data_IF_958368765039
#
_entry.id   IF_958368765039
#
_cell.length_a   1.000
_cell.length_b   1.000
_cell.length_c   1.000
_cell.angle_alpha   90.00
_cell.angle_beta   90.00
_cell.angle_gamma   90.00
#
_symmetry.space_group_name_H-M   'P 1'
#
loop_
_entity.id
_entity.type
_entity.pdbx_description
1 polymer ?
#
# COMPACT_ATOMS: atom_id res chain seq x y z
N UNK A 1 -53.08 -68.37 41.37
CA UNK A 1 -52.29 -69.03 42.15
C UNK A 1 -51.12 -67.76 42.34
N UNK A 2 -51.03 -66.94 43.28
CA UNK A 2 -49.80 -66.42 43.86
C UNK A 2 -49.15 -67.40 44.26
N UNK A 3 -47.73 -67.21 44.49
CA UNK A 3 -46.75 -66.72 45.30
C UNK A 3 -45.97 -65.46 45.03
N UNK A 4 -45.60 -64.06 45.30
CA UNK A 4 -44.63 -63.72 46.37
C UNK A 4 -43.44 -64.35 47.40
N UNK A 5 -42.41 -63.68 46.71
CA UNK A 5 -41.41 -63.99 47.64
C UNK A 5 -40.86 -62.64 48.52
N UNK A 6 -41.43 -62.47 49.44
CA UNK A 6 -39.96 -61.04 50.44
C UNK A 6 -38.79 -61.93 50.63
N UNK A 7 -37.30 -61.50 51.04
CA UNK A 7 -36.71 -61.56 51.90
C UNK A 7 -36.19 -60.25 51.93
N UNK A 8 -36.35 -60.17 53.63
CA UNK A 8 -35.35 -58.85 54.47
C UNK A 8 -34.08 -59.51 54.77
N UNK A 9 -33.49 -58.12 54.36
CA UNK A 9 -31.74 -58.24 55.23
C UNK A 9 -31.71 -57.07 55.91
N UNK A 10 -31.95 -57.53 57.02
CA UNK A 10 -31.75 -56.32 57.89
C UNK A 10 -30.61 -56.20 58.51
N UNK A 11 -29.44 -55.26 58.16
CA UNK A 11 -28.72 -55.23 58.89
C UNK A 11 -28.21 -53.84 59.33
N UNK A 12 -28.03 -53.75 60.80
CA UNK A 12 -27.66 -53.11 61.87
C UNK A 12 -26.65 -52.21 61.80
N UNK A 13 -26.43 -50.92 61.61
CA UNK A 13 -25.33 -50.46 62.94
C UNK A 13 -24.19 -49.47 61.93
N UNK A 14 -23.91 -48.55 61.78
CA UNK A 14 -23.18 -48.15 62.91
C UNK A 14 -23.01 -45.89 62.13
N UNK A 15 -23.20 -45.44 62.51
CA UNK A 15 -23.00 -43.94 63.17
C UNK A 15 -21.96 -43.57 62.79
N UNK A 16 -21.03 -42.65 61.89
CA UNK A 16 -20.14 -41.66 62.19
C UNK A 16 -20.26 -40.53 61.73
N UNK A 17 -20.91 -39.65 62.39
CA UNK A 17 -20.59 -38.41 62.55
C UNK A 17 -19.29 -37.68 61.87
N UNK A 18 -19.26 -37.32 60.86
CA UNK A 18 -18.31 -36.29 59.94
C UNK A 18 -18.70 -35.26 59.94
N UNK A 19 -18.96 -34.50 60.66
CA UNK A 19 -19.08 -33.11 60.42
C UNK A 19 -17.65 -32.76 59.48
N UNK A 20 -17.52 -32.29 58.39
CA UNK A 20 -15.80 -31.57 57.68
C UNK A 20 -16.94 -30.47 56.83
N UNK A 21 -16.34 -29.20 57.69
CA UNK A 21 -16.21 -27.46 56.97
C UNK A 21 -16.79 -27.38 55.65
N UNK A 22 -17.85 -26.37 55.85
CA UNK A 22 -18.03 -25.50 54.41
C UNK A 22 -16.53 -24.61 54.67
N UNK A 23 -16.00 -25.41 53.94
CA UNK A 23 -14.77 -24.62 53.20
C UNK A 23 -15.79 -22.97 52.43
N UNK A 24 -15.89 -22.06 52.88
CA UNK A 24 -15.84 -20.53 52.22
C UNK A 24 -14.49 -20.73 51.25
N UNK A 25 -14.03 -21.13 50.31
CA UNK A 25 -13.06 -20.14 49.66
C UNK A 25 -13.86 -19.07 49.25
N UNK A 26 -13.46 -17.69 49.86
CA UNK A 26 -13.89 -16.43 49.29
C UNK A 26 -13.26 -16.64 48.13
N UNK A 27 -13.60 -16.85 46.92
CA UNK A 27 -13.05 -16.52 45.89
C UNK A 27 -13.32 -14.90 45.69
N UNK A 28 -11.94 -14.51 46.34
CA UNK A 28 -11.42 -13.54 45.73
C UNK A 28 -11.92 -12.58 44.20
N UNK A 29 -13.36 -12.55 43.99
CA UNK A 29 -13.85 -11.97 43.01
C UNK A 29 -13.22 -10.22 43.00
N UNK A 30 -12.33 -10.73 42.92
CA UNK A 30 -11.36 -9.16 41.80
C UNK A 30 -12.28 -8.97 40.44
N UNK A 31 -13.01 -8.18 40.44
CA UNK A 31 -13.13 -7.90 38.75
C UNK A 31 -12.27 -8.18 37.79
N UNK A 32 -12.41 -8.90 36.81
CA UNK A 32 -11.59 -9.20 35.62
C UNK A 32 -11.14 -8.11 34.96
N UNK A 33 -10.36 -7.77 34.49
CA UNK A 33 -9.49 -5.95 34.23
C UNK A 33 -10.95 -5.95 32.85
N UNK A 34 -11.56 -4.79 32.93
CA UNK A 34 -12.20 -4.68 31.80
C UNK A 34 -11.35 -3.52 30.75
N UNK A 35 -12.11 -3.47 29.30
CA UNK A 35 -10.74 -2.67 28.42
C UNK A 35 -11.54 -0.97 29.11
N UNK A 36 -10.61 0.15 28.60
CA UNK A 36 -10.90 1.07 28.83
C UNK A 36 -11.61 2.09 27.65
N UNK A 37 -12.51 1.99 28.03
CA UNK A 37 -12.91 3.71 26.96
C UNK A 37 -12.40 4.69 27.01
N UNK A 38 -11.75 4.67 26.35
CA UNK A 38 -10.92 6.04 25.85
C UNK A 38 -12.23 7.43 25.91
N UNK A 39 -11.76 8.59 26.69
CA UNK A 39 -12.57 9.54 25.89
C UNK A 39 -11.81 10.13 24.66
N UNK A 40 -13.14 10.91 23.74
CA UNK A 40 -12.19 11.27 22.29
C UNK A 40 -11.68 12.32 22.51
N UNK A 41 -10.84 13.00 23.69
CA UNK A 41 -10.35 14.25 23.99
C UNK A 41 -8.72 13.46 24.94
N UNK A 42 -9.13 12.33 25.00
CA UNK A 42 -7.84 11.91 25.52
C UNK A 42 -6.35 12.18 25.48
N UNK A 43 -6.21 12.44 24.15
CA UNK A 43 -5.14 12.77 23.65
C UNK A 43 -4.89 14.40 22.92
N UNK A 44 -6.21 15.08 23.69
CA UNK A 44 -5.78 16.47 23.62
C UNK A 44 -5.00 17.80 24.27
N UNK A 45 -4.47 18.57 23.64
CA UNK A 45 -3.37 19.23 24.54
C UNK A 45 -3.97 20.26 25.98
N UNK A 46 -5.62 20.39 25.25
CA UNK A 46 -6.21 20.82 26.51
C UNK A 46 -6.87 20.22 27.20
N UNK A 47 -7.27 18.86 27.20
CA UNK A 47 -8.13 17.97 28.19
C UNK A 47 -6.85 18.13 29.33
N UNK A 48 -7.85 17.99 30.71
CA UNK A 48 -7.21 17.87 31.75
C UNK A 48 -6.80 16.62 32.03
N UNK A 49 -7.66 15.48 31.67
CA UNK A 49 -6.77 14.28 31.91
C UNK A 49 -5.99 13.43 30.63
N UNK A 50 -5.20 14.32 30.20
CA UNK A 50 -4.96 13.53 28.97
C UNK A 50 -3.89 12.67 28.78
N UNK A 51 -3.96 11.53 28.11
CA UNK A 51 -2.87 10.35 27.92
C UNK A 51 -2.22 10.68 27.42
N UNK A 52 -0.49 10.47 27.40
CA UNK A 52 0.46 10.69 26.78
C UNK A 52 1.30 9.15 26.25
N UNK A 53 0.95 8.34 27.00
CA UNK A 53 1.18 6.90 26.96
C UNK A 53 0.07 5.60 27.10
N UNK A 54 -0.31 4.77 26.21
CA UNK A 54 -1.34 3.80 26.57
C UNK A 54 0.03 2.36 26.90
N UNK A 55 -0.31 1.57 27.88
CA UNK A 55 0.18 0.31 28.50
C UNK A 55 -0.32 -0.81 28.51
N UNK A 56 0.49 -2.16 27.94
CA UNK A 56 -0.34 -3.10 27.91
C UNK A 56 -0.77 -3.42 29.53
N UNK A 57 -1.92 -3.50 29.24
CA UNK A 57 -2.93 -4.09 30.72
C UNK A 57 -3.03 -5.86 30.49
N UNK A 58 -2.39 -6.35 29.55
CA UNK A 58 -2.18 -7.59 30.04
C UNK A 58 -3.72 -8.58 29.63
N UNK A 59 -4.80 -7.98 28.69
CA UNK A 59 -6.23 -8.44 28.78
C UNK A 59 -6.16 -8.15 27.26
N UNK A 60 -7.19 -9.01 26.36
CA UNK A 60 -7.18 -9.41 24.87
C UNK A 60 -7.58 -8.04 24.11
N UNK A 61 -8.19 -7.00 24.92
CA UNK A 61 -8.45 -5.58 24.32
C UNK A 61 -7.62 -4.63 25.56
N UNK A 62 -7.07 -3.69 25.27
CA UNK A 62 -6.48 -2.68 26.20
C UNK A 62 -7.70 -1.85 26.51
N UNK A 63 -7.86 -0.92 25.26
CA UNK A 63 -8.91 0.09 25.04
C UNK A 63 -10.03 -0.13 23.94
N UNK A 64 -10.54 0.84 24.17
CA UNK A 64 -12.05 0.95 23.30
C UNK A 64 -11.97 2.57 23.03
N UNK A 65 -12.05 2.54 21.46
CA UNK A 65 -12.57 3.74 20.91
C UNK A 65 -13.52 3.75 20.35
N UNK A 66 -14.72 4.78 20.67
CA UNK A 66 -15.82 4.61 20.29
C UNK A 66 -16.67 6.00 19.11
N UNK A 67 -15.42 6.82 18.46
CA UNK A 67 -15.58 7.98 18.47
C UNK A 67 -14.20 8.27 17.32
N UNK A 68 -14.45 9.49 16.41
CA UNK A 68 -12.97 9.50 15.82
C UNK A 68 -12.30 10.46 16.94
N UNK A 69 -11.35 9.95 17.47
CA UNK A 69 -10.56 10.11 18.50
C UNK A 69 -9.64 11.83 17.84
N UNK A 70 -8.96 12.77 18.34
CA UNK A 70 -7.49 13.25 17.89
C UNK A 70 -6.75 13.23 18.45
N UNK A 71 -5.41 13.07 18.10
CA UNK A 71 -4.66 13.12 18.37
C UNK A 71 -3.46 14.45 18.40
N UNK A 72 -3.13 15.56 19.09
CA UNK A 72 -2.74 16.58 19.25
C UNK A 72 -1.79 17.01 19.96
N UNK A 73 -1.55 15.64 20.49
CA UNK A 73 -0.22 15.81 21.42
C UNK A 73 1.17 14.46 20.83
N UNK A 74 2.29 14.73 21.51
CA UNK A 74 2.54 13.07 21.52
C UNK A 74 2.03 12.11 22.34
N UNK A 75 1.93 11.14 21.10
CA UNK A 75 1.25 9.92 22.03
C UNK A 75 2.10 8.53 21.66
N UNK A 76 2.16 7.85 22.85
CA UNK A 76 3.69 6.98 22.60
C UNK A 76 2.34 5.47 22.84
N UNK A 77 2.59 4.29 22.63
CA UNK A 77 1.68 3.20 22.62
C UNK A 77 2.73 1.78 23.00
N UNK A 78 2.50 1.51 24.30
CA UNK A 78 3.25 0.50 24.20
C UNK A 78 3.24 -0.94 23.62
N UNK A 79 4.77 -2.03 23.94
CA UNK A 79 4.85 -3.05 23.47
C UNK A 79 3.22 -4.00 23.79
N UNK A 80 2.32 -4.66 23.10
CA UNK A 80 1.59 -5.83 23.26
C UNK A 80 0.05 -4.78 23.83
N UNK A 81 0.05 -3.84 23.21
CA UNK A 81 -1.25 -3.14 23.67
C UNK A 81 -2.11 -3.40 22.07
N UNK A 82 -3.19 -3.23 22.56
CA UNK A 82 -4.72 -3.69 21.70
C UNK A 82 -5.53 -2.47 21.87
N UNK A 83 -5.67 -1.93 20.62
CA UNK A 83 -6.77 -0.84 20.87
C UNK A 83 -7.82 -1.67 19.91
N UNK A 84 -9.24 -2.00 20.34
CA UNK A 84 -10.72 -1.82 19.64
C UNK A 84 -11.44 -0.94 19.28
N UNK A 85 -11.62 -0.52 17.88
CA UNK A 85 -12.54 0.63 17.30
C UNK A 85 -13.98 0.07 17.41
N UNK A 86 -15.25 0.99 17.60
CA UNK A 86 -16.09 0.33 17.18
C UNK A 86 -16.96 0.99 16.07
N UNK A 87 -17.59 0.62 15.33
CA UNK A 87 -18.30 0.79 14.00
C UNK A 87 -18.33 2.45 13.85
N UNK A 88 -17.66 2.61 12.48
CA UNK A 88 -17.82 3.94 12.35
C UNK A 88 -16.65 5.45 13.18
N UNK A 89 -16.15 4.53 13.92
CA UNK A 89 -14.83 5.33 15.02
C UNK A 89 -13.71 5.10 14.24
N UNK A 90 -12.68 6.16 14.68
CA UNK A 90 -11.43 6.16 13.75
C UNK A 90 -10.19 7.20 14.79
N UNK A 91 -9.23 7.32 14.25
CA UNK A 91 -8.00 8.32 14.82
C UNK A 91 -7.28 9.28 13.96
N UNK A 92 -6.81 10.68 14.19
CA UNK A 92 -7.43 11.21 13.70
C UNK A 92 -5.67 12.55 14.21
N UNK A 93 -4.81 11.85 13.86
CA UNK A 93 -3.67 12.66 14.12
C UNK A 93 -3.32 13.62 13.30
N UNK A 94 -3.34 14.98 14.35
CA UNK A 94 -3.50 16.40 14.13
C UNK A 94 -2.33 16.95 13.42
N UNK A 95 -1.81 18.06 13.24
CA UNK A 95 -0.69 18.72 12.44
C UNK A 95 0.35 18.82 14.11
N UNK A 96 0.10 19.18 15.18
CA UNK A 96 0.68 19.52 16.41
C UNK A 96 0.63 17.80 17.16
N UNK A 97 0.16 16.65 16.65
CA UNK A 97 0.31 15.35 17.35
C UNK A 97 1.16 14.71 16.66
N UNK A 98 1.40 13.46 17.70
CA UNK A 98 2.46 12.67 17.05
C UNK A 98 1.87 11.14 17.39
N UNK A 99 2.09 10.40 16.47
CA UNK A 99 2.01 8.60 17.09
C UNK A 99 3.28 7.70 16.99
N UNK A 100 3.60 7.23 17.94
CA UNK A 100 4.94 6.56 18.19
C UNK A 100 4.13 4.73 18.53
N UNK A 101 3.89 3.74 17.65
CA UNK A 101 3.57 2.88 18.24
C UNK A 101 4.75 1.47 17.72
N UNK A 102 5.74 1.70 18.70
CA UNK A 102 7.16 0.54 18.70
C UNK A 102 6.63 -0.55 19.28
N UNK A 103 5.90 -1.86 18.70
CA UNK A 103 5.90 -2.51 19.53
C UNK A 103 7.43 -4.11 19.15
N UNK A 104 6.92 -5.27 19.26
CA UNK A 104 7.86 -6.02 18.94
C UNK A 104 7.59 -7.42 18.41
N UNK A 105 8.41 -8.15 18.17
CA UNK A 105 7.61 -9.42 17.37
C UNK A 105 6.66 -10.18 18.19
N UNK A 106 7.33 -10.50 19.31
CA UNK A 106 6.63 -11.28 20.79
C UNK A 106 5.01 -10.32 21.02
N UNK A 107 5.09 -9.04 21.15
CA UNK A 107 4.14 -7.91 21.29
C UNK A 107 4.09 -7.10 20.68
N UNK A 108 3.10 -7.49 19.60
CA UNK A 108 2.76 -6.41 18.40
C UNK A 108 1.93 -5.54 18.95
N UNK A 109 1.98 -4.28 18.54
CA UNK A 109 0.69 -3.23 19.05
C UNK A 109 -0.58 -3.39 17.77
N UNK A 110 -1.63 -3.99 18.80
CA UNK A 110 -2.95 -3.95 17.38
C UNK A 110 -4.00 -2.92 17.61
N UNK A 111 -3.85 -2.42 16.16
CA UNK A 111 -5.15 -1.20 15.68
C UNK A 111 -6.53 -2.41 15.04
N UNK A 112 -7.65 -2.42 15.97
CA UNK A 112 -8.76 -3.43 15.14
C UNK A 112 -10.18 -3.01 15.25
N UNK A 113 -10.72 -3.79 14.32
CA UNK A 113 -12.52 -3.15 14.27
C UNK A 113 -13.30 -4.14 15.83
N UNK A 114 -13.87 -3.52 16.33
CA UNK A 114 -14.27 -4.43 17.45
C UNK A 114 -15.40 -5.40 17.23
N UNK A 115 -15.71 -5.28 15.93
CA UNK A 115 -16.94 -6.41 15.53
C UNK A 115 -16.21 -7.79 14.39
N UNK A 116 -14.57 -6.83 14.15
CA UNK A 116 -13.84 -7.79 13.07
C UNK A 116 -14.89 -7.96 12.11
N UNK A 117 -15.20 -6.90 11.28
CA UNK A 117 -15.39 -6.79 9.91
C UNK A 117 -14.67 -5.91 9.02
N UNK A 118 -14.86 -6.46 8.03
CA UNK A 118 -13.96 -5.66 6.94
C UNK A 118 -14.43 -4.18 6.85
N UNK A 119 -13.73 -2.87 7.23
CA UNK A 119 -14.26 -1.53 7.01
C UNK A 119 -15.50 -1.20 8.01
N UNK A 120 -15.00 -1.54 8.87
CA UNK A 120 -16.11 -1.62 10.28
C UNK A 120 -15.95 0.22 11.03
N UNK A 121 -14.55 0.36 10.88
CA UNK A 121 -13.78 1.76 11.44
C UNK A 121 -12.90 2.33 10.32
N UNK A 122 -12.94 3.62 10.35
CA UNK A 122 -12.56 4.45 9.70
C UNK A 122 -11.03 4.53 8.92
N UNK A 123 -10.32 4.04 9.66
CA UNK A 123 -8.84 3.67 10.02
C UNK A 123 -7.86 4.72 10.87
N UNK A 124 -6.72 5.31 10.54
CA UNK A 124 -5.88 6.45 10.63
C UNK A 124 -5.77 7.13 9.73
N UNK A 125 -6.10 8.44 10.08
CA UNK A 125 -5.22 9.68 9.14
C UNK A 125 -4.46 10.65 9.85
N UNK A 126 -3.57 10.90 9.21
CA UNK A 126 -2.70 11.72 9.87
C UNK A 126 -2.75 13.21 9.49
N UNK A 127 -1.83 14.25 9.59
CA UNK A 127 -1.70 15.43 9.21
C UNK A 127 -0.44 15.93 9.44
N UNK A 128 0.02 15.27 10.44
CA UNK A 128 1.15 15.63 11.21
C UNK A 128 2.49 15.26 10.64
N UNK A 129 3.87 16.01 10.70
CA UNK A 129 4.62 16.30 9.41
C UNK A 129 5.72 15.31 10.69
N UNK A 130 5.40 14.93 11.69
CA UNK A 130 6.30 14.58 12.74
C UNK A 130 6.86 13.29 12.82
N UNK A 131 8.40 13.40 12.74
CA UNK A 131 9.46 11.89 12.69
C UNK A 131 8.87 10.80 13.76
N UNK A 132 8.10 11.25 15.04
CA UNK A 132 7.75 10.46 15.94
C UNK A 132 6.79 9.65 14.97
N UNK A 133 5.90 9.92 14.32
CA UNK A 133 5.17 8.83 13.74
C UNK A 133 5.49 7.86 13.01
N UNK A 134 5.48 6.71 13.78
CA UNK A 134 5.57 5.26 13.34
C UNK A 134 4.92 4.09 13.56
N UNK A 135 4.60 3.14 12.95
CA UNK A 135 4.02 1.80 13.24
C UNK A 135 5.35 0.94 12.93
N UNK A 136 5.84 0.16 14.07
CA UNK A 136 6.94 -0.70 14.05
C UNK A 136 6.38 -2.02 14.90
N UNK A 137 6.40 -3.18 14.05
CA UNK A 137 5.72 -4.34 15.01
C UNK A 137 4.03 -3.95 15.13
N UNK A 138 3.59 -3.44 14.00
CA UNK A 138 1.97 -3.16 14.47
C UNK A 138 1.24 -3.34 13.44
N UNK A 139 -0.07 -3.95 13.96
CA UNK A 139 -1.29 -4.44 13.01
C UNK A 139 -2.16 -3.63 12.94
N UNK A 140 -2.80 -3.16 11.63
CA UNK A 140 -4.26 -2.24 11.74
C UNK A 140 -5.07 -3.31 11.00
N UNK A 141 -6.21 -3.41 11.52
CA UNK A 141 -6.98 -4.54 10.34
C UNK A 141 -8.34 -4.11 10.92
N UNK A 142 -9.38 -4.62 9.67
CA UNK A 142 -11.14 -4.66 9.75
C UNK A 142 -11.37 -2.53 9.46
N UNK A 143 -9.89 -2.08 8.77
CA UNK A 143 -10.23 -0.61 8.99
C UNK A 143 -10.23 -0.34 7.55
N UNK A 144 -10.55 0.74 7.22
CA UNK A 144 -10.85 1.66 5.85
C UNK A 144 -12.47 1.60 5.22
N UNK A 145 -13.27 1.92 6.79
CA UNK A 145 -14.55 1.43 6.48
C UNK A 145 -15.32 3.16 5.77
N UNK A 146 -14.99 4.03 6.29
CA UNK A 146 -15.22 5.78 5.94
C UNK A 146 -14.57 6.72 5.94
N UNK A 147 -14.63 7.73 5.74
CA UNK A 147 -14.07 9.08 5.33
C UNK A 147 -13.94 9.40 7.12
N UNK A 148 -13.00 10.48 6.60
CA UNK A 148 -13.05 11.08 8.28
C UNK A 148 -13.45 12.65 7.70
N UNK A 149 -13.43 13.35 6.57
CA UNK A 149 -13.89 14.33 5.88
C UNK A 149 -14.68 14.64 4.83
N UNK A 150 -14.93 15.55 4.38
CA UNK A 150 -15.54 16.13 2.91
C UNK A 150 -14.98 15.63 1.70
N UNK A 151 -13.98 14.59 1.66
CA UNK A 151 -12.66 14.81 0.42
C UNK A 151 -13.09 13.26 0.16
N UNK A 152 -13.78 12.14 1.14
CA UNK A 152 -14.00 11.10 0.89
C UNK A 152 -12.81 9.77 0.82
N UNK A 153 -11.85 10.38 1.08
CA UNK A 153 -10.89 9.30 1.04
C UNK A 153 -10.67 7.96 2.00
N UNK A 154 -10.52 6.75 1.72
CA UNK A 154 -10.62 5.78 2.13
C UNK A 154 -9.16 5.13 2.61
N UNK A 155 -9.34 4.60 3.67
CA UNK A 155 -7.09 3.84 3.72
C UNK A 155 -7.74 3.34 4.79
N UNK A 156 -6.63 2.39 5.47
CA UNK A 156 -6.57 1.53 6.92
C UNK A 156 -5.96 2.59 7.72
N UNK A 157 -4.90 3.01 6.46
CA UNK A 157 -3.85 4.11 6.41
C UNK A 157 -4.04 5.63 5.87
N UNK A 158 -4.15 6.70 6.03
CA UNK A 158 -4.41 8.09 5.16
C UNK A 158 -3.02 8.79 5.76
N UNK A 159 -2.62 9.22 4.33
CA UNK A 159 -1.48 10.31 4.60
C UNK A 159 -2.08 12.04 3.86
N UNK A 160 -2.24 12.86 4.64
CA UNK A 160 -2.59 14.46 4.04
C UNK A 160 -1.75 14.77 3.82
N UNK A 161 -1.73 16.07 3.03
CA UNK A 161 -0.99 16.79 2.41
C UNK A 161 0.61 17.34 3.09
N UNK A 162 1.67 17.02 2.85
CA UNK A 162 2.95 17.45 3.75
C UNK A 162 2.91 16.71 5.35
N UNK A 163 2.41 15.16 5.20
CA UNK A 163 2.64 14.52 6.24
C UNK A 163 3.73 13.46 6.36
N UNK A 164 4.13 13.29 7.37
CA UNK A 164 5.28 12.04 7.59
C UNK A 164 4.78 10.84 8.49
N UNK A 165 5.30 9.38 7.96
CA UNK A 165 5.35 8.59 8.92
C UNK A 165 6.08 7.34 8.36
N UNK A 166 6.49 6.87 9.04
CA UNK A 166 7.39 5.72 8.82
C UNK A 166 6.93 4.30 9.15
N UNK A 167 6.57 2.73 8.27
CA UNK A 167 6.32 1.92 8.57
C UNK A 167 7.19 0.63 8.63
N UNK A 168 7.52 0.07 9.32
CA UNK A 168 8.53 -0.68 9.56
C UNK A 168 8.10 -2.76 10.46
N UNK A 169 8.37 -3.46 9.64
CA UNK A 169 7.69 -4.90 10.25
C UNK A 169 6.14 -4.64 10.65
N UNK A 170 5.52 -4.02 10.04
CA UNK A 170 3.91 -3.55 10.47
C UNK A 170 3.21 -4.47 9.10
N UNK A 171 2.21 -4.79 9.46
CA UNK A 171 0.56 -5.58 8.73
C UNK A 171 -0.62 -4.66 8.70
N UNK A 172 -0.74 -4.36 7.56
CA UNK A 172 -2.06 -3.81 7.31
C UNK A 172 -3.07 -4.41 6.42
N UNK A 173 -4.34 -5.49 6.96
CA UNK A 173 -4.85 -6.52 6.53
C UNK A 173 -6.27 -6.59 6.60
N UNK A 174 -7.44 -7.44 5.85
CA UNK A 174 -8.80 -7.35 6.26
C UNK A 174 -9.44 -5.99 5.89
N UNK A 175 -8.50 -4.83 5.30
CA UNK A 175 -9.43 -3.37 5.68
C UNK A 175 -10.51 -3.35 3.96
N UNK A 176 -11.22 -2.19 4.04
CA UNK A 176 -12.55 -2.48 3.41
C UNK A 176 -11.81 -1.51 2.13
N UNK A 177 -11.33 -0.88 1.87
CA UNK A 177 -10.47 0.24 1.15
C UNK A 177 -9.31 -0.25 0.77
N UNK A 178 -8.36 1.14 0.39
CA UNK A 178 -6.47 0.88 0.17
C UNK A 178 -6.21 0.34 1.66
N UNK A 179 -5.05 -0.76 1.92
CA UNK A 179 -3.98 -0.57 2.90
C UNK A 179 -3.58 0.56 2.92
N UNK A 180 -2.95 1.76 2.29
CA UNK A 180 -2.43 3.08 2.23
C UNK A 180 -2.88 4.10 1.45
N UNK A 181 -3.84 4.64 1.81
CA UNK A 181 -3.81 5.37 0.92
C UNK A 181 -3.03 7.64 0.97
N UNK A 182 -2.50 7.84 0.28
CA UNK A 182 -1.64 9.04 -0.24
C UNK A 182 -2.00 9.59 -1.25
N UNK A 183 -2.80 10.04 -1.09
CA UNK A 183 -3.87 10.44 -2.73
C UNK A 183 -3.24 12.40 -2.66
N UNK A 184 -2.49 12.81 -2.07
CA UNK A 184 -1.85 14.30 -1.44
C UNK A 184 -0.37 14.74 -1.90
N UNK A 185 0.12 15.53 -2.19
CA UNK A 185 1.49 15.88 -2.56
C UNK A 185 2.17 16.00 -1.20
N UNK A 186 3.76 16.09 -1.46
CA UNK A 186 4.56 16.65 -0.53
C UNK A 186 4.75 15.69 1.18
N UNK A 187 3.78 14.72 1.23
CA UNK A 187 3.61 13.50 2.06
C UNK A 187 5.30 13.19 1.69
N UNK A 188 5.64 12.29 3.05
CA UNK A 188 6.62 11.41 3.26
C UNK A 188 5.99 10.05 3.50
N UNK A 189 6.65 9.00 3.14
CA UNK A 189 6.53 7.74 3.87
C UNK A 189 7.46 6.75 3.74
N UNK A 190 7.84 6.15 4.60
CA UNK A 190 9.27 5.15 4.29
C UNK A 190 8.30 3.61 4.83
N UNK A 191 8.46 2.95 4.17
CA UNK A 191 8.04 1.32 4.67
C UNK A 191 9.02 0.19 4.17
N UNK A 192 9.45 -0.14 5.20
CA UNK A 192 9.66 -1.39 5.33
C UNK A 192 9.36 -2.88 6.09
N UNK A 193 9.85 -3.86 5.48
CA UNK A 193 9.18 -5.04 5.67
C UNK A 193 7.61 -4.67 6.50
N UNK A 194 7.14 -4.45 5.47
CA UNK A 194 5.71 -4.47 5.59
C UNK A 194 4.72 -5.10 4.79
N UNK A 195 3.74 -6.23 5.53
CA UNK A 195 2.90 -6.73 4.46
C UNK A 195 1.59 -5.65 4.39
N UNK A 196 0.47 -5.94 3.15
CA UNK A 196 -0.54 -5.28 3.03
C UNK A 196 -1.13 -6.44 2.07
N UNK A 197 -2.89 -6.82 2.81
CA UNK A 197 -2.48 -7.93 2.37
C UNK A 197 -4.73 -8.32 2.61
N UNK A 198 -5.30 -8.99 1.95
CA UNK A 198 -6.75 -8.76 2.16
C UNK A 198 -7.55 -7.10 2.39
N UNK A 199 -6.98 -6.47 1.60
CA UNK A 199 -7.29 -4.80 1.23
C UNK A 199 -8.02 -5.23 -0.02
N UNK A 200 -8.82 -3.75 -0.44
CA UNK A 200 -8.90 -3.97 -2.02
C UNK A 200 -7.47 -3.18 -2.98
N UNK A 201 -6.98 -2.42 -2.27
CA UNK A 201 -5.46 -2.27 -3.17
C UNK A 201 -4.17 -1.92 -1.88
N UNK A 202 -3.13 -2.51 -2.05
CA UNK A 202 -2.46 -2.25 -0.91
C UNK A 202 -2.03 -0.90 -0.44
N UNK A 203 -1.59 0.06 -1.83
CA UNK A 203 -0.93 1.33 -1.78
C UNK A 203 -1.91 2.07 -3.18
N UNK A 204 -2.16 2.88 -2.87
CA UNK A 204 -2.61 4.47 -3.66
C UNK A 204 -1.85 5.76 -3.19
N UNK A 205 -1.39 5.86 -4.30
CA UNK A 205 -0.79 7.27 -4.46
C UNK A 205 -0.45 8.04 -5.14
N UNK A 206 -0.27 9.52 -5.38
CA UNK A 206 -0.33 10.66 -5.75
C UNK A 206 1.09 11.12 -6.03
N UNK A 207 2.27 10.70 -5.43
CA UNK A 207 3.30 10.79 -5.76
C UNK A 207 4.52 9.92 -5.94
N UNK A 208 4.89 9.88 -7.09
CA UNK A 208 5.81 8.42 -7.76
C UNK A 208 6.82 8.80 -6.81
N UNK A 209 7.39 9.53 -6.08
CA UNK A 209 8.90 10.03 -5.73
C UNK A 209 8.74 9.20 -4.27
N UNK A 210 8.08 8.24 -3.92
CA UNK A 210 8.19 7.70 -2.46
C UNK A 210 8.24 6.40 -2.62
N UNK A 211 8.12 5.84 -4.22
CA UNK A 211 8.37 4.83 -4.44
C UNK A 211 9.90 4.18 -4.19
N UNK A 212 10.69 4.70 -4.39
CA UNK A 212 11.97 4.13 -4.09
C UNK A 212 12.42 3.99 -2.75
N UNK A 213 11.45 4.90 -1.70
CA UNK A 213 11.90 4.35 -0.06
C UNK A 213 11.22 3.06 0.59
N UNK A 214 9.91 2.62 -0.43
CA UNK A 214 9.77 1.14 -0.23
C UNK A 214 10.32 0.02 -0.16
N UNK A 215 10.64 -0.85 0.65
CA UNK A 215 11.71 -1.53 0.62
C UNK A 215 11.10 -3.06 1.62
N UNK A 216 11.08 -4.38 0.79
CA UNK A 216 11.13 -5.77 1.38
C UNK A 216 9.49 -5.73 1.58
N UNK A 217 8.66 -5.25 0.52
CA UNK A 217 7.40 -5.34 1.03
C UNK A 217 6.45 -6.45 0.53
N UNK A 218 5.56 -6.85 0.89
CA UNK A 218 4.42 -7.87 0.50
C UNK A 218 3.25 -7.31 0.54
N UNK A 219 2.91 -7.45 -0.79
CA UNK A 219 1.68 -6.46 -1.14
C UNK A 219 0.71 -7.48 -2.05
N UNK A 220 1.18 -8.72 -2.01
CA UNK A 220 0.13 -9.55 -2.63
C UNK A 220 -1.32 -10.15 -1.66
N UNK A 221 -1.94 -10.86 -2.51
CA UNK A 221 -3.60 -11.12 -1.38
C UNK A 221 -4.51 -10.15 -1.30
N UNK A 222 -4.39 -9.33 -1.98
CA UNK A 222 -5.48 -7.93 -1.86
C UNK A 222 -6.19 -8.58 -3.43
N UNK A 223 -7.49 -6.99 -3.07
CA UNK A 223 -8.42 -7.49 -4.71
C UNK A 223 -8.31 -7.15 -5.80
N UNK A 224 -7.32 -6.50 -5.26
CA UNK A 224 -6.38 -5.85 -6.82
C UNK A 224 -4.74 -5.85 -6.14
N UNK A 225 -4.17 -6.51 -6.67
CA UNK A 225 -2.46 -6.97 -6.27
C UNK A 225 -1.62 -6.23 -6.85
N UNK A 226 -1.52 -4.49 -7.11
CA UNK A 226 -0.74 -3.28 -7.40
C UNK A 226 -0.84 -2.26 -6.64
N UNK A 227 0.34 -1.24 -7.07
CA UNK A 227 0.20 -0.31 -6.32
C UNK A 227 -0.17 1.07 -7.16
N UNK A 228 -1.15 1.57 -7.08
CA UNK A 228 -1.41 2.99 -8.11
C UNK A 228 -0.95 3.92 -8.01
N UNK A 229 -0.54 4.68 -8.88
CA UNK A 229 0.23 5.99 -8.81
C UNK A 229 -0.61 6.95 -9.62
N UNK A 230 -0.71 7.85 -9.00
CA UNK A 230 -1.07 8.93 -10.37
C UNK A 230 -2.46 9.68 -9.44
N UNK A 231 -2.70 11.12 -10.01
CA UNK A 231 -3.37 12.10 -9.59
C UNK A 231 -3.99 12.76 -10.89
N UNK A 232 -4.90 13.44 -10.61
CA UNK A 232 -5.34 14.59 -12.17
C UNK A 232 -5.03 15.01 -12.18
N UNK A 233 -3.97 15.52 -13.55
CA UNK A 233 -2.77 16.21 -14.13
C UNK A 233 -1.68 15.78 -14.42
N UNK A 234 -1.58 14.22 -13.73
CA UNK A 234 0.17 13.57 -14.05
C UNK A 234 0.70 13.17 -12.35
N UNK A 235 1.70 12.69 -12.98
CA UNK A 235 2.07 12.40 -11.68
C UNK A 235 3.97 12.68 -12.21
N UNK A 236 5.19 13.30 -11.83
CA UNK A 236 6.18 13.76 -11.42
C UNK A 236 7.35 13.58 -10.53
N UNK A 237 8.21 12.56 -11.45
CA UNK A 237 9.38 12.31 -10.73
C UNK A 237 10.15 13.44 -10.93
N UNK A 238 11.22 13.86 -9.57
CA UNK A 238 11.98 14.90 -9.21
C UNK A 238 13.50 14.32 -8.71
N UNK A 239 14.28 14.46 -9.07
CA UNK A 239 15.94 13.59 -8.78
C UNK A 239 15.73 12.22 -9.25
N UNK A 240 16.64 11.41 -8.68
CA UNK A 240 17.25 10.05 -9.30
C UNK A 240 16.23 9.23 -8.36
N UNK A 241 15.45 8.14 -8.83
CA UNK A 241 14.81 7.41 -8.42
C UNK A 241 15.31 5.70 -9.01
N UNK A 242 15.36 4.93 -7.97
CA UNK A 242 15.64 3.46 -8.27
C UNK A 242 13.78 2.69 -8.16
N UNK A 243 13.24 2.07 -8.96
CA UNK A 243 11.94 1.26 -8.43
C UNK A 243 12.62 -0.30 -8.73
N UNK A 244 12.17 -1.26 -7.86
CA UNK A 244 12.38 -2.62 -7.46
C UNK A 244 11.56 -3.17 -7.81
N UNK A 245 11.50 -4.60 -8.35
CA UNK A 245 9.97 -5.80 -8.40
C UNK A 245 9.50 -5.65 -6.85
N UNK A 246 8.40 -5.45 -6.33
CA UNK A 246 7.53 -5.21 -5.24
C UNK A 246 6.87 -6.25 -5.31
N UNK A 247 6.95 -7.32 -6.22
CA UNK A 247 6.21 -8.34 -5.96
C UNK A 247 4.89 -8.36 -6.86
N UNK A 248 4.24 -7.03 -7.12
CA UNK A 248 2.98 -6.39 -7.58
C UNK A 248 3.13 -5.30 -8.57
N UNK A 249 2.19 -5.21 -9.57
CA UNK A 249 2.83 -3.59 -10.98
C UNK A 249 2.73 -2.76 -9.98
N UNK A 250 3.67 -1.85 -10.55
CA UNK A 250 3.38 -0.15 -10.32
C UNK A 250 2.05 0.07 -11.36
N UNK A 251 0.56 0.20 -10.71
CA UNK A 251 -0.26 0.53 -11.69
C UNK A 251 -0.62 2.08 -12.10
N UNK A 252 0.39 3.15 -13.45
CA UNK A 252 -0.16 4.37 -13.75
C UNK A 252 -2.15 4.56 -14.16
N UNK A 253 -2.10 5.09 -13.25
CA UNK A 253 -3.62 6.20 -13.56
C UNK A 253 -3.52 7.10 -13.75
N UNK A 254 -2.72 7.66 -14.13
CA UNK A 254 -2.20 8.87 -14.71
C UNK A 254 -0.74 8.86 -15.52
N UNK A 255 -0.81 10.03 -16.57
CA UNK A 255 0.58 10.07 -17.25
C UNK A 255 2.24 9.59 -15.94
N UNK A 256 3.00 9.28 -16.08
CA UNK A 256 4.51 9.32 -15.46
C UNK A 256 4.99 10.83 -16.38
N UNK A 257 5.29 11.67 -15.84
CA UNK A 257 6.66 12.48 -16.34
C UNK A 257 7.56 12.48 -15.75
N UNK A 258 8.80 11.63 -16.67
CA UNK A 258 10.24 11.48 -15.97
C UNK A 258 10.73 13.15 -16.68
N UNK A 259 11.10 14.09 -15.67
CA UNK A 259 11.39 15.40 -16.44
C UNK A 259 12.12 15.95 -15.40
N UNK A 260 13.54 16.49 -15.91
CA UNK A 260 14.90 16.82 -14.90
C UNK A 260 14.93 15.56 -13.66
N UNK A 261 14.59 14.29 -14.21
CA UNK A 261 14.76 13.23 -13.14
C UNK A 261 15.49 11.87 -14.13
N UNK A 262 15.75 11.07 -13.33
CA UNK A 262 16.40 9.95 -13.67
C UNK A 262 15.63 8.83 -13.34
N UNK A 263 14.88 7.56 -14.31
CA UNK A 263 14.01 6.75 -13.84
C UNK A 263 14.93 5.08 -14.08
N UNK A 264 15.34 4.63 -12.61
CA UNK A 264 15.85 3.35 -13.25
C UNK A 264 14.67 2.07 -12.48
N UNK A 265 14.24 1.31 -13.26
CA UNK A 265 13.55 -0.05 -13.25
C UNK A 265 14.47 -0.92 -13.31
N UNK A 266 14.86 -1.95 -12.22
CA UNK A 266 15.17 -2.97 -11.90
C UNK A 266 14.65 -4.25 -12.58
N UNK A 267 15.18 -5.51 -12.90
CA UNK A 267 14.42 -6.24 -13.53
C UNK A 267 13.64 -7.41 -12.68
N UNK A 268 12.74 -7.70 -13.39
CA UNK A 268 11.38 -8.25 -13.46
C UNK A 268 10.36 -7.07 -13.14
N UNK A 269 10.74 -5.46 -13.04
CA UNK A 269 9.41 -4.77 -12.37
C UNK A 269 8.63 -4.74 -13.63
N UNK A 270 7.07 -4.56 -13.21
CA UNK A 270 6.14 -4.73 -13.71
C UNK A 270 5.53 -3.26 -13.61
N UNK A 271 5.17 -2.47 -14.92
CA UNK A 271 4.66 -1.30 -15.45
C UNK A 271 3.81 -1.47 -16.17
N UNK A 272 2.73 -1.11 -14.73
CA UNK A 272 1.12 -1.86 -16.18
C UNK A 272 0.16 -0.26 -16.19
N UNK A 273 -0.41 0.03 -16.61
CA UNK A 273 -1.02 1.42 -17.41
C UNK A 273 -2.37 0.92 -18.16
N UNK A 274 -3.40 2.15 -16.89
CA UNK A 274 -4.45 2.18 -17.01
C UNK A 274 -5.05 3.24 -18.49
N UNK A 275 -6.17 3.22 -19.04
CA UNK A 275 -6.38 3.24 -20.22
C UNK A 275 -5.97 4.53 -20.53
N UNK A 276 -5.25 5.14 -21.94
CA UNK A 276 -5.80 6.45 -22.31
C UNK A 276 -3.91 7.05 -21.34
N UNK A 277 -3.19 6.38 -20.09
CA UNK A 277 -2.16 6.26 -19.44
C UNK A 277 -0.48 6.11 -20.65
N UNK A 278 0.43 6.72 -19.68
CA UNK A 278 1.71 6.49 -20.79
C UNK A 278 2.89 7.25 -19.86
N UNK A 279 4.06 7.07 -20.18
CA UNK A 279 5.07 7.36 -20.25
C UNK A 279 5.88 8.92 -20.96
N UNK A 280 6.20 9.47 -19.79
CA UNK A 280 7.21 10.95 -20.69
C UNK A 280 8.64 11.35 -20.30
N UNK A 281 9.24 11.11 -21.04
CA UNK A 281 10.65 10.96 -20.41
C UNK A 281 11.36 12.63 -20.95
N UNK A 282 11.55 13.66 -20.25
CA UNK A 282 12.01 14.73 -21.30
C UNK A 282 11.13 15.81 -21.02
N UNK A 283 11.49 16.91 -21.68
CA UNK A 283 11.36 18.27 -21.86
C UNK A 283 12.44 18.88 -21.62
N UNK A 284 13.08 18.51 -20.62
CA UNK A 284 15.15 18.43 -21.04
C UNK A 284 15.69 17.73 -21.27
N UNK A 285 17.42 18.29 -21.88
CA UNK A 285 17.95 17.21 -21.88
C UNK A 285 18.65 15.98 -21.24
N UNK A 286 18.58 15.89 -19.41
CA UNK A 286 18.82 15.96 -18.27
C UNK A 286 18.22 14.46 -18.23
N UNK A 287 16.79 14.41 -18.62
CA UNK A 287 15.48 13.56 -17.93
C UNK A 287 15.75 11.82 -18.98
N UNK A 288 16.08 11.10 -17.77
CA UNK A 288 16.53 9.67 -18.16
C UNK A 288 15.59 8.51 -17.71
N UNK A 289 15.56 7.53 -18.68
CA UNK A 289 15.08 6.05 -18.37
C UNK A 289 16.09 4.90 -19.01
N UNK A 290 15.81 4.21 -17.40
CA UNK A 290 16.99 2.89 -17.77
C UNK A 290 16.09 2.08 -17.23
N UNK A 291 15.47 1.10 -17.97
CA UNK A 291 14.75 -0.44 -17.99
C UNK A 291 15.41 -1.38 -18.50
N UNK A 292 16.56 -1.87 -17.52
CA UNK A 292 17.15 -2.98 -18.15
C UNK A 292 17.03 -4.09 -17.51
N UNK A 293 15.95 -4.96 -18.12
CA UNK A 293 15.47 -6.13 -17.86
C UNK A 293 17.05 -7.46 -17.98
N UNK A 294 16.24 -8.52 -17.39
CA UNK A 294 17.25 -9.96 -18.13
C UNK A 294 16.69 -10.90 -18.42
N UNK A 295 16.88 -12.20 -19.16
CA UNK A 295 15.92 -13.29 -20.13
C UNK A 295 15.36 -13.62 -19.38
N UNK A 296 15.81 -13.72 -18.04
CA UNK A 296 15.26 -14.44 -16.57
C UNK A 296 14.13 -13.86 -15.94
N UNK A 297 14.22 -12.74 -16.41
CA UNK A 297 13.61 -11.26 -15.29
C UNK A 297 13.38 -10.20 -16.03
N UNK A 298 12.51 -10.22 -17.33
CA UNK A 298 11.70 -9.27 -17.99
C UNK A 298 11.41 -7.87 -17.41
N UNK A 299 11.58 -6.97 -18.00
CA UNK A 299 10.63 -5.75 -17.58
C UNK A 299 9.78 -5.83 -18.30
N UNK A 300 8.05 -5.63 -17.80
CA UNK A 300 7.03 -5.58 -18.70
C UNK A 300 6.48 -4.31 -18.68
N UNK A 301 6.15 -3.70 -19.26
CA UNK A 301 5.10 -2.52 -19.97
C UNK A 301 3.81 -3.21 -20.53
N UNK A 302 2.62 -3.02 -19.78
CA UNK A 302 1.61 -3.84 -20.14
C UNK A 302 0.38 -2.54 -20.02
N UNK A 303 -0.49 -2.75 -20.79
CA UNK A 303 -2.06 -2.16 -19.96
C UNK A 303 -2.51 -3.26 -19.23
N UNK A 304 -3.80 -2.34 -18.41
CA UNK A 304 -4.42 -3.22 -17.35
C UNK A 304 -5.26 -3.99 -18.41
N UNK A 305 -6.00 -3.01 -19.33
CA UNK A 305 -6.83 -3.36 -20.69
C UNK A 305 -5.83 -3.98 -21.63
N UNK A 306 -6.23 -5.49 -21.90
CA UNK A 306 -5.38 -5.99 -22.42
C UNK A 306 -5.95 -6.65 -23.92
N UNK A 307 -5.96 -5.18 -24.71
CA UNK A 307 -6.42 -4.52 -25.78
C UNK A 307 -5.34 -3.96 -26.63
N UNK A 308 -4.92 -4.21 -27.96
CA UNK A 308 -3.76 -3.35 -28.10
C UNK A 308 -4.47 -1.57 -28.65
N UNK A 309 -3.86 -0.85 -27.80
CA UNK A 309 -3.79 0.08 -27.83
C UNK A 309 -4.59 1.19 -26.90
N UNK A 310 -4.60 -0.08 -25.73
CA UNK A 310 -5.05 0.26 -24.47
C UNK A 310 -4.69 1.54 -23.88
N UNK A 311 -3.49 1.59 -23.49
CA UNK A 311 -2.38 2.65 -23.34
C UNK A 311 -2.08 3.55 -24.23
N UNK A 312 -1.26 4.83 -23.97
CA UNK A 312 -0.58 5.73 -25.03
C UNK A 312 0.72 4.93 -25.34
N UNK A 313 1.70 5.89 -24.99
CA UNK A 313 3.21 5.56 -24.85
C UNK A 313 3.89 5.68 -24.00
N UNK A 314 5.23 5.08 -24.23
CA UNK A 314 6.79 5.92 -24.16
C UNK A 314 7.25 6.81 -24.87
N UNK A 315 6.78 8.04 -24.24
CA UNK A 315 7.33 9.41 -25.15
C UNK A 315 8.86 9.74 -24.51
N UNK A 316 9.81 9.63 -25.18
CA UNK A 316 10.90 10.72 -25.23
C UNK A 316 11.00 11.75 -25.83
N UNK A 317 11.16 12.52 -25.25
CA UNK A 317 10.63 14.04 -25.73
C UNK A 317 12.35 15.09 -25.60
N UNK A 318 12.59 14.98 -26.53
CA UNK A 318 13.99 16.21 -26.66
C UNK A 318 15.26 15.67 -25.52
N UNK A 319 15.03 14.63 -24.63
CA UNK A 319 16.27 13.84 -23.86
C UNK A 319 17.45 13.40 -24.80
N UNK A 320 18.36 13.84 -24.07
CA UNK A 320 20.26 13.46 -24.90
C UNK A 320 20.85 12.57 -23.56
N UNK A 321 20.29 12.45 -22.93
CA UNK A 321 20.99 10.90 -21.99
C UNK A 321 21.35 9.81 -22.62
N UNK A 322 22.76 9.73 -23.17
CA UNK A 322 23.07 8.05 -23.22
C UNK A 322 22.95 7.17 -22.42
N UNK A 323 21.84 7.11 -21.45
CA UNK A 323 21.76 6.06 -20.22
C UNK A 323 19.79 5.79 -20.66
N UNK A 324 19.40 6.40 -22.03
CA UNK A 324 18.33 6.14 -22.00
C UNK A 324 18.09 4.57 -22.74
N UNK A 325 17.64 3.48 -22.07
CA UNK A 325 17.73 2.30 -22.36
C UNK A 325 16.32 1.17 -22.20
N UNK A 326 15.67 0.79 -23.06
CA UNK A 326 15.18 -0.39 -22.60
C UNK A 326 15.29 -1.84 -23.73
N UNK A 327 15.56 -2.05 -22.29
CA UNK A 327 16.54 -3.74 -22.80
C UNK A 327 16.17 -4.77 -21.78
N UNK A 328 15.92 -6.01 -23.06
CA UNK A 328 15.10 -7.13 -22.09
C UNK A 328 14.10 -7.12 -21.77
N UNK A 329 13.03 -6.84 -22.50
CA UNK A 329 11.80 -5.84 -21.94
C UNK A 329 10.13 -6.07 -22.77
N UNK A 330 9.42 -6.63 -22.27
CA UNK A 330 8.42 -6.99 -23.37
C UNK A 330 7.26 -5.73 -22.99
N UNK A 331 6.59 -5.33 -23.86
CA UNK A 331 6.05 -4.28 -24.20
C UNK A 331 4.63 -4.10 -24.91
N UNK A 332 3.76 -4.17 -24.47
CA UNK A 332 2.02 -4.83 -25.09
C UNK A 332 1.12 -4.26 -24.57
N UNK A 333 0.05 -4.14 -25.86
CA UNK A 333 -1.20 -3.86 -25.23
C UNK A 333 -1.39 -2.46 -25.24
N UNK A 334 -0.16 -1.69 -25.73
CA UNK A 334 0.02 0.17 -26.05
C UNK A 334 0.03 0.34 -27.43
N UNK A 335 0.09 1.81 -28.13
CA UNK A 335 -0.27 2.45 -28.82
C UNK A 335 -1.67 2.79 -29.56
N UNK A 336 -2.26 3.57 -28.49
CA UNK A 336 -3.53 4.06 -28.68
C UNK A 336 -3.42 5.20 -30.14
N UNK A 337 -4.81 5.66 -30.60
CA UNK A 337 -4.84 5.84 -31.97
C UNK A 337 -4.41 6.96 -31.38
N UNK A 338 -3.48 8.00 -32.47
CA UNK A 338 -2.91 9.39 -32.37
C UNK A 338 -1.37 9.04 -31.71
N UNK A 339 -1.02 7.89 -31.40
CA UNK A 339 0.07 7.56 -30.41
C UNK A 339 1.53 7.60 -31.90
N UNK A 340 1.48 7.12 -32.85
CA UNK A 340 2.24 6.61 -33.97
C UNK A 340 3.02 6.15 -33.54
N UNK A 341 3.65 5.88 -31.91
CA UNK A 341 4.30 4.28 -32.06
C UNK A 341 4.39 4.43 -30.35
N UNK A 342 4.49 3.08 -29.98
CA UNK A 342 4.48 2.71 -28.35
C UNK A 342 5.71 3.04 -27.60
N UNK A 343 6.98 3.50 -28.39
CA UNK A 343 8.03 3.57 -28.34
C UNK A 343 8.00 4.97 -29.42
N UNK A 344 7.66 6.32 -28.85
CA UNK A 344 7.49 7.47 -29.47
C UNK A 344 8.85 8.49 -29.23
N UNK A 345 9.50 9.08 -30.23
CA UNK A 345 11.15 9.82 -29.91
C UNK A 345 10.74 11.18 -30.62
N UNK A 346 10.84 12.29 -30.04
CA UNK A 346 10.42 14.05 -30.18
C UNK A 346 11.82 14.24 -30.71
N UNK A 347 12.20 14.79 -31.64
CA UNK A 347 13.00 15.64 -31.57
C UNK A 347 15.00 14.66 -31.57
N UNK A 348 14.82 13.98 -31.76
CA UNK A 348 15.98 13.21 -32.00
C UNK A 348 16.44 12.48 -30.64
N UNK A 349 15.69 12.53 -30.14
CA UNK A 349 15.98 11.80 -28.41
C UNK A 349 17.29 10.69 -28.70
N UNK A 350 18.23 10.87 -27.81
CA UNK A 350 19.17 9.52 -27.75
C UNK A 350 18.53 8.20 -27.10
N UNK A 351 18.25 7.32 -27.63
CA UNK A 351 17.47 6.27 -26.88
C UNK A 351 18.22 4.76 -27.39
N UNK A 352 18.00 3.91 -26.77
CA UNK A 352 18.49 2.47 -27.28
C UNK A 352 17.46 1.68 -26.68
N UNK A 353 17.09 0.67 -27.66
CA UNK A 353 16.11 -0.04 -27.39
C UNK A 353 16.35 -1.64 -28.50
N UNK A 354 16.73 -2.33 -27.12
CA UNK A 354 17.03 -3.87 -27.47
C UNK A 354 16.40 -4.77 -26.81
N UNK A 355 16.65 -6.54 -28.00
CA UNK A 355 16.27 -7.18 -27.29
C UNK A 355 14.73 -7.01 -26.56
N UNK A 356 13.99 -6.34 -27.26
CA UNK A 356 12.73 -6.15 -26.74
C UNK A 356 11.66 -7.27 -27.85
N UNK A 357 10.08 -7.84 -26.75
CA UNK A 357 9.21 -8.19 -27.37
C UNK A 357 7.95 -7.20 -27.48
N UNK A 358 8.10 -6.76 -28.58
CA UNK A 358 6.50 -5.90 -28.79
C UNK A 358 5.28 -6.91 -29.63
N UNK A 359 3.82 -6.98 -28.49
CA UNK A 359 2.91 -8.03 -28.57
C UNK A 359 1.79 -7.13 -28.47
N UNK A 360 0.91 -6.95 -29.65
CA UNK A 360 -0.20 -6.74 -29.39
C UNK A 360 -0.60 -5.18 -29.88
N UNK A 361 0.13 -4.67 -30.23
CA UNK A 361 0.41 -2.71 -30.11
C UNK A 361 -0.51 -2.27 -31.69
N UNK A 362 -1.14 -1.30 -30.93
CA UNK A 362 -2.31 -0.46 -31.63
C UNK A 362 -1.52 0.64 -32.93
N UNK A 363 -0.16 0.57 -32.78
CA UNK A 363 0.51 1.92 -33.86
C UNK A 363 1.72 0.91 -34.12
N UNK A 364 3.03 1.66 -34.57
CA UNK A 364 3.85 1.20 -34.35
C UNK A 364 5.05 0.82 -33.72
N UNK A 365 5.64 -0.10 -33.44
CA UNK A 365 6.75 -0.18 -32.24
C UNK A 365 7.69 0.71 -32.13
N UNK A 366 8.26 1.74 -33.28
CA UNK A 366 8.92 2.66 -32.68
C UNK A 366 8.40 3.78 -33.89
N UNK A 367 8.51 5.10 -33.50
CA UNK A 367 7.97 6.19 -34.07
C UNK A 367 9.20 7.18 -33.49
N UNK A 368 9.67 8.15 -34.98
CA UNK A 368 10.39 9.04 -34.84
C UNK A 368 10.47 10.16 -35.23
N UNK A 369 10.01 11.17 -34.85
CA UNK A 369 9.26 12.60 -35.34
C UNK A 369 10.19 13.63 -34.82
N UNK A 370 10.37 15.17 -35.55
CA UNK A 370 9.35 14.80 -36.88
C UNK A 370 9.53 14.12 -38.37
N UNK A 371 8.38 14.59 -39.11
CA UNK A 371 9.31 13.65 -40.53
C UNK A 371 10.47 14.18 -41.08
N UNK A 372 11.21 14.19 -40.71
CA UNK A 372 11.69 15.29 -41.14
C UNK A 372 13.30 13.90 -42.20
N UNK A 373 12.88 12.84 -43.02
CA UNK A 373 13.91 12.32 -44.00
C UNK A 373 15.14 11.84 -43.32
N UNK A 374 15.12 10.81 -42.39
CA UNK A 374 16.17 10.00 -41.45
C UNK A 374 15.79 9.22 -40.30
N UNK A 375 15.56 8.31 -40.56
CA UNK A 375 15.23 7.76 -38.81
C UNK A 375 16.84 8.50 -37.85
N UNK A 376 16.02 8.45 -36.70
CA UNK A 376 16.41 9.34 -35.64
C UNK A 376 18.08 8.27 -35.41
N UNK A 377 18.92 9.56 -35.62
CA UNK A 377 20.42 9.11 -35.83
C UNK A 377 21.25 8.91 -34.49
N UNK A 378 19.87 9.13 -33.22
CA UNK A 378 20.40 8.65 -32.11
C UNK A 378 19.64 7.41 -31.69
N UNK A 379 18.98 7.03 -32.41
CA UNK A 379 18.33 5.38 -32.08
C UNK A 379 19.22 4.76 -31.84
N UNK A 380 19.10 3.65 -31.39
CA UNK A 380 20.19 2.28 -31.38
C UNK A 380 18.94 1.21 -30.73
N UNK A 381 18.71 -0.21 -32.38
CA UNK A 381 17.96 -0.80 -31.80
C UNK A 381 18.24 -2.02 -32.77
N UNK A 382 18.07 -3.09 -31.66
CA UNK A 382 18.24 -4.33 -33.03
C UNK A 382 18.08 -5.74 -31.76
N UNK A 383 17.93 -6.63 -32.35
CA UNK A 383 17.62 -8.27 -31.73
C UNK A 383 15.73 -7.83 -31.08
N UNK A 384 15.11 -6.66 -31.65
CA UNK A 384 13.59 -7.12 -31.13
C UNK A 384 12.52 -8.12 -31.61
N UNK A 385 12.04 -8.29 -31.32
CA UNK A 385 10.88 -9.30 -31.71
C UNK A 385 9.15 -8.43 -32.03
N UNK A 386 8.23 -8.81 -33.18
CA UNK A 386 7.09 -8.28 -33.57
C UNK A 386 6.03 -9.27 -33.35
N UNK A 387 5.13 -9.21 -32.49
CA UNK A 387 3.96 -10.25 -32.51
C UNK A 387 2.52 -9.10 -32.53
N UNK A 388 2.13 -9.45 -33.39
CA UNK A 388 1.04 -8.47 -33.99
C UNK A 388 0.75 -6.70 -33.50
N UNK A 389 1.99 -6.16 -34.32
CA UNK A 389 2.32 -5.05 -34.43
C UNK A 389 1.37 -4.30 -35.49
N UNK A 390 0.50 -3.63 -35.26
CA UNK A 390 -0.83 -2.75 -36.61
C UNK A 390 0.09 -2.16 -37.33
N UNK A 391 1.25 -1.31 -36.97
CA UNK A 391 1.97 0.00 -37.87
C UNK A 391 3.61 -0.59 -38.02
N UNK A 392 3.47 -1.90 -38.00
CA UNK A 392 4.98 -2.33 -38.53
C UNK A 392 6.12 -1.75 -37.58
N UNK A 393 7.46 -2.07 -37.62
CA UNK A 393 8.73 -1.87 -36.17
C UNK A 393 9.00 -0.43 -36.70
N UNK A 394 9.53 -0.12 -37.75
CA UNK A 394 9.76 1.86 -37.43
C UNK A 394 9.16 2.24 -38.40
N UNK A 395 8.79 3.67 -37.93
CA UNK A 395 7.44 4.12 -38.49
C UNK A 395 8.02 6.21 -38.21
N UNK A 396 7.98 6.67 -39.34
CA UNK A 396 8.27 8.28 -39.47
C UNK A 396 9.56 8.38 -40.37
N UNK A 397 9.54 7.15 -40.90
CA UNK A 397 10.65 7.09 -41.65
C UNK A 397 10.47 7.33 -43.34
#
# INVERSE_FOLDING_TARGET
MKPTFRLSIILLALMSYLTLFISCSDENNEPEPEPVLLDCNSFTASFPNKITRLEDRGIPVDYIIDCTISVDIDLTIDPGVTIAFTSGSGMWIRDNGSLNASGTTDKPIVFTGMDKVKGSWKGIISYSDDVKNRLEHAIIEYAGGGAFNSNGDLGSLILWAGSYFRLDNATIRNGASFGINCNYQRYNIEIANTTITDCEMPVNTADPNILSQISAANFSGNTIDAIKIGKPGGAALDGNHTWSDLGVPYRMSNRLWVKDASLTLEPGVVMEFENGTGIRVGDTDQSTLIAVGTPANPITFTGVTKVAGAWEKIDFHFTKSPLNEISHAVIEYGGSPGSDGVVYMWSKPVVKVTNVTFSDIGSCALFAAPYTSNPNENLTYANNTLNNVAGGYLCGD
#
